data_IF_876635062004
#
_entry.id   IF_876635062004
#
_cell.length_a   1.000
_cell.length_b   1.000
_cell.length_c   1.000
_cell.angle_alpha   90.00
_cell.angle_beta   90.00
_cell.angle_gamma   90.00
#
_symmetry.space_group_name_H-M   'P 1'
#
loop_
_entity.id
_entity.type
_entity.pdbx_description
1 polymer ?
#
# COMPACT_ATOMS: atom_id res chain seq x y z
N UNK A 1 7.26 6.17 9.34
CA UNK A 1 8.44 5.11 8.83
C UNK A 1 8.66 4.22 10.23
N UNK A 2 8.47 2.95 9.80
CA UNK A 2 8.52 1.72 11.23
C UNK A 2 9.38 0.66 10.52
N UNK A 3 10.19 0.82 11.93
CA UNK A 3 11.43 -0.37 11.71
C UNK A 3 10.81 -1.62 11.39
N UNK A 4 11.40 -2.39 10.68
CA UNK A 4 10.54 -3.75 10.41
C UNK A 4 10.85 -4.91 11.84
N UNK A 5 11.27 -4.50 13.20
CA UNK A 5 11.59 -4.82 14.62
C UNK A 5 10.65 -3.72 15.03
N UNK A 6 10.23 -3.04 15.08
CA UNK A 6 9.43 -2.49 15.92
C UNK A 6 7.49 -2.81 15.71
N UNK A 7 7.69 -4.26 16.77
CA UNK A 7 5.89 -4.17 16.71
C UNK A 7 5.39 -3.65 17.30
N UNK A 8 5.81 -2.61 18.60
CA UNK A 8 4.65 -1.55 19.06
C UNK A 8 4.77 -0.66 17.84
N UNK A 9 5.13 0.23 17.66
CA UNK A 9 5.31 0.98 16.67
C UNK A 9 3.85 0.48 15.17
N UNK A 10 4.04 -0.60 14.74
CA UNK A 10 3.49 -1.22 14.05
C UNK A 10 2.22 -1.41 14.26
N UNK A 11 1.96 -2.22 15.72
CA UNK A 11 0.49 -2.23 16.24
C UNK A 11 0.19 -1.40 16.58
N UNK A 12 0.57 -0.20 17.03
CA UNK A 12 0.10 1.17 17.39
C UNK A 12 0.01 1.85 16.22
N UNK A 13 0.02 1.87 15.00
CA UNK A 13 -0.25 2.34 13.56
C UNK A 13 -1.50 1.43 13.21
N UNK A 14 -1.67 0.02 13.48
CA UNK A 14 -2.78 -1.00 13.17
C UNK A 14 -3.71 -0.29 13.39
N UNK A 15 -3.74 0.15 14.85
CA UNK A 15 -5.23 0.29 15.38
C UNK A 15 -5.88 2.07 15.35
N UNK A 16 -4.85 2.72 14.87
CA UNK A 16 -4.89 4.19 14.39
C UNK A 16 -5.64 3.68 13.11
N UNK A 17 -5.30 3.17 11.80
CA UNK A 17 -5.94 2.76 10.95
C UNK A 17 -7.12 1.97 11.19
N UNK A 18 -7.50 1.47 12.01
CA UNK A 18 -8.83 0.77 12.15
C UNK A 18 -9.75 2.48 12.86
N UNK A 19 -9.29 2.96 13.70
CA UNK A 19 -9.86 4.25 14.29
C UNK A 19 -10.25 4.85 13.00
N UNK A 20 -9.58 5.32 12.44
CA UNK A 20 -9.87 5.92 10.81
C UNK A 20 -10.35 5.26 9.75
N UNK A 21 -10.66 3.77 10.32
CA UNK A 21 -11.07 3.48 9.00
C UNK A 21 -10.67 3.70 7.81
N UNK A 22 -9.30 3.35 7.52
CA UNK A 22 -8.40 3.47 6.31
C UNK A 22 -7.69 2.00 6.35
N UNK A 23 -7.23 1.88 5.01
CA UNK A 23 -6.23 0.65 4.71
C UNK A 23 -4.74 1.39 5.61
N UNK A 24 -4.01 -0.24 5.97
CA UNK A 24 -3.23 -0.30 7.02
C UNK A 24 -2.03 -0.30 6.02
N UNK A 25 -1.49 1.04 5.69
CA UNK A 25 -0.07 0.90 4.85
C UNK A 25 0.88 1.95 5.32
N UNK A 26 2.11 1.72 5.20
CA UNK A 26 3.40 1.60 5.84
C UNK A 26 4.48 1.65 4.88
N UNK A 27 5.75 2.82 5.43
CA UNK A 27 6.82 2.26 5.09
C UNK A 27 7.57 1.77 5.87
N UNK A 28 8.20 0.73 5.76
CA UNK A 28 9.15 -0.39 6.38
C UNK A 28 10.82 0.23 5.90
N UNK A 29 11.09 0.50 6.77
CA UNK A 29 12.81 0.33 6.73
C UNK A 29 13.93 -1.05 6.97
N UNK A 30 13.98 -1.77 5.93
CA UNK A 30 15.35 -2.93 6.02
C UNK A 30 16.69 -2.78 5.66
N UNK A 31 17.58 -2.74 6.68
CA UNK A 31 18.92 -2.33 6.18
C UNK A 31 18.92 -1.01 5.66
N UNK A 32 19.69 -1.31 4.05
CA UNK A 32 19.80 0.30 3.23
C UNK A 32 18.78 0.03 2.44
N UNK A 33 17.48 -0.66 2.48
CA UNK A 33 16.45 -0.20 1.32
C UNK A 33 14.96 0.06 2.24
N UNK A 34 14.06 0.24 1.64
CA UNK A 34 13.11 0.72 1.99
C UNK A 34 11.69 -0.28 1.65
N UNK A 35 10.53 -0.46 2.18
CA UNK A 35 9.28 -1.38 1.49
C UNK A 35 8.49 -0.41 1.59
N UNK A 36 7.24 -0.35 0.73
CA UNK A 36 5.76 -0.01 0.85
C UNK A 36 4.74 -1.40 1.18
N UNK A 37 4.56 -1.25 2.01
CA UNK A 37 2.97 -2.24 2.72
C UNK A 37 1.85 -1.91 2.87
N UNK A 38 0.82 -2.46 2.04
CA UNK A 38 -0.40 -2.39 2.61
C UNK A 38 -1.45 -3.00 2.85
N UNK A 39 -2.29 -3.05 3.21
CA UNK A 39 -3.29 -4.60 3.68
C UNK A 39 -4.94 -3.64 4.06
N UNK A 40 -6.05 -4.01 3.76
CA UNK A 40 -7.00 -3.81 4.27
C UNK A 40 -7.82 -4.63 5.10
N UNK A 41 -6.86 -5.10 6.15
CA UNK A 41 -7.51 -5.64 7.51
C UNK A 41 -7.36 -4.92 8.48
N UNK A 42 -7.45 -3.82 8.39
CA UNK A 42 -7.78 -2.36 9.03
C UNK A 42 -9.03 -1.68 8.79
N UNK A 43 -9.79 -2.81 7.91
CA UNK A 43 -11.26 -2.48 7.50
C UNK A 43 -12.40 -3.04 7.90
N UNK A 44 -13.24 -2.71 7.87
CA UNK A 44 -14.41 -3.95 8.44
C UNK A 44 -15.24 -4.55 7.15
N UNK A 45 -15.34 -6.28 7.19
CA UNK A 45 -15.55 -7.24 6.52
C UNK A 45 -16.11 -6.73 5.16
N UNK A 46 -17.31 -5.86 5.29
CA UNK A 46 -18.45 -5.67 4.38
C UNK A 46 -17.48 -4.71 2.85
N UNK A 47 -16.39 -3.95 3.09
CA UNK A 47 -15.88 -3.25 2.19
C UNK A 47 -14.89 -4.10 1.82
N UNK A 48 -14.10 -5.28 2.29
CA UNK A 48 -13.25 -6.31 1.73
C UNK A 48 -14.16 -6.82 0.87
N UNK A 49 -15.60 -7.20 0.87
CA UNK A 49 -16.04 -8.00 -0.30
C UNK A 49 -16.84 -7.16 -1.10
N UNK A 50 -16.90 -5.77 -1.05
CA UNK A 50 -17.13 -4.76 -2.03
C UNK A 50 -15.43 -4.76 -2.70
N UNK A 51 -14.65 -4.77 -2.76
CA UNK A 51 -13.28 -4.89 -3.29
C UNK A 51 -12.98 -5.94 -4.04
N UNK A 52 -13.27 -7.40 -3.28
CA UNK A 52 -13.48 -8.74 -3.78
C UNK A 52 -14.01 -8.64 -4.94
N UNK A 53 -15.60 -8.03 -4.82
CA UNK A 53 -16.50 -8.14 -6.20
C UNK A 53 -16.44 -7.57 -6.82
N UNK A 54 -15.51 -5.62 -7.05
CA UNK A 54 -15.88 -4.84 -7.88
C UNK A 54 -14.48 -4.51 -8.98
N UNK A 55 -13.69 -5.06 -8.67
CA UNK A 55 -12.17 -4.48 -8.90
C UNK A 55 -11.03 -4.84 -8.80
N UNK A 56 -10.16 -6.65 -7.72
CA UNK A 56 -9.35 -6.55 -7.40
C UNK A 56 -7.91 -6.76 -8.54
N UNK A 57 -8.28 -7.04 -9.98
CA UNK A 57 -7.38 -6.95 -11.16
C UNK A 57 -7.50 -5.61 -12.03
N UNK A 58 -8.54 -4.92 -11.38
CA UNK A 58 -8.38 -3.36 -12.15
C UNK A 58 -7.35 -2.83 -11.11
N UNK A 59 -7.94 -2.62 -9.82
CA UNK A 59 -6.87 -1.85 -9.08
C UNK A 59 -5.53 -2.58 -8.60
N UNK A 60 -5.26 -3.64 -8.63
CA UNK A 60 -3.94 -4.20 -8.52
C UNK A 60 -3.03 -3.43 -9.82
N UNK A 61 -3.63 -3.63 -11.19
CA UNK A 61 -3.10 -3.23 -12.55
C UNK A 61 -2.76 -2.02 -12.30
N UNK A 62 -4.39 -0.70 -11.78
CA UNK A 62 -3.41 0.46 -11.64
C UNK A 62 -2.17 0.77 -10.21
N UNK A 63 -2.39 -0.22 -9.40
CA UNK A 63 -1.38 0.12 -8.21
C UNK A 63 -0.02 -0.38 -8.91
N UNK A 64 0.45 -1.41 -9.54
CA UNK A 64 1.81 -1.71 -10.58
C UNK A 64 2.32 -0.77 -11.51
N UNK A 65 0.84 -0.08 -12.24
CA UNK A 65 1.10 0.86 -12.85
C UNK A 65 1.95 2.32 -12.03
N UNK A 66 1.49 2.48 -11.29
CA UNK A 66 1.77 3.59 -10.82
C UNK A 66 3.36 3.69 -10.08
N UNK A 67 3.61 2.18 -8.97
CA UNK A 67 4.35 1.55 -8.79
C UNK A 67 5.64 1.75 -10.20
N UNK A 68 5.14 1.32 -11.19
CA UNK A 68 6.18 0.99 -12.52
C UNK A 68 6.54 2.63 -13.03
N UNK A 69 5.97 3.70 -13.37
CA UNK A 69 5.76 5.20 -13.41
C UNK A 69 7.02 5.71 -12.16
N UNK A 70 6.84 5.12 -11.16
CA UNK A 70 7.64 5.76 -9.82
C UNK A 70 8.94 5.43 -9.89
N UNK A 71 9.51 4.09 -10.31
CA UNK A 71 10.53 3.06 -9.95
C UNK A 71 10.71 2.71 -11.09
N UNK A 72 10.38 3.21 -12.36
CA UNK A 72 11.39 2.67 -13.80
C UNK A 72 12.38 3.11 -14.05
N UNK A 73 13.56 2.47 -13.97
CA UNK A 73 14.80 3.03 -13.99
C UNK A 73 15.29 3.12 -12.98
N UNK A 74 14.98 3.12 -11.42
CA UNK A 74 16.08 3.56 -10.48
C UNK A 74 16.49 2.47 -9.84
N UNK A 75 17.63 2.99 -9.31
CA UNK A 75 18.11 1.20 -8.66
C UNK A 75 17.68 2.05 -6.81
N UNK A 76 17.84 1.17 -6.05
CA UNK A 76 18.37 -0.89 -6.44
C UNK A 76 16.37 -1.04 -7.25
N UNK A 77 16.91 -2.47 -7.89
CA UNK A 77 15.93 -2.78 -8.84
C UNK A 77 15.10 -3.34 -7.47
N UNK A 78 13.94 -3.25 -7.75
CA UNK A 78 12.92 -3.23 -6.47
C UNK A 78 11.54 -4.15 -7.22
N UNK A 79 11.11 -5.01 -5.80
CA UNK A 79 9.98 -5.81 -6.56
C UNK A 79 8.40 -5.66 -6.04
N UNK A 80 7.36 -5.49 -6.94
CA UNK A 80 6.22 -5.84 -6.32
C UNK A 80 5.67 -6.90 -6.27
N UNK A 81 4.74 -7.30 -5.08
CA UNK A 81 3.74 -8.80 -5.41
C UNK A 81 3.01 -7.70 -4.59
N UNK A 82 1.80 -8.54 -4.61
CA UNK A 82 0.45 -8.56 -4.18
C UNK A 82 -0.42 -8.01 -4.76
N UNK A 83 -2.00 -7.68 -4.92
CA UNK A 83 -3.10 -7.31 -5.32
C UNK A 83 -3.84 -5.80 -5.07
N UNK A 84 -5.19 -6.08 -5.06
CA UNK A 84 -5.86 -4.88 -4.47
C UNK A 84 -5.89 -4.23 -2.88
N UNK A 85 -6.14 -5.25 -2.49
CA UNK A 85 -6.34 -5.69 -1.05
C UNK A 85 -5.14 -6.36 -0.11
N UNK A 86 -3.64 -6.49 -0.34
CA UNK A 86 -2.92 -6.70 0.34
C UNK A 86 -1.23 -7.21 -0.75
N UNK A 87 -0.18 -6.54 -0.20
CA UNK A 87 0.89 -6.61 -1.04
C UNK A 87 2.02 -5.67 -0.26
N UNK A 88 2.94 -5.81 -1.08
CA UNK A 88 4.37 -5.27 -0.77
C UNK A 88 5.35 -4.68 -2.26
N UNK A 89 5.85 -3.53 -2.17
CA UNK A 89 7.00 -3.21 -2.58
C UNK A 89 8.04 -3.35 -2.20
N UNK A 90 9.13 -3.72 -2.45
CA UNK A 90 10.41 -4.33 -1.96
C UNK A 90 11.60 -3.70 -2.69
N UNK A 91 12.72 -3.57 -2.16
CA UNK A 91 13.70 -2.70 -2.44
C UNK A 91 13.86 -1.91 -3.28
N UNK A 92 13.04 -0.64 -2.40
CA UNK A 92 13.11 0.83 -2.67
C UNK A 92 14.21 1.75 -2.20
N UNK A 93 14.45 2.90 -2.66
CA UNK A 93 15.19 3.94 -1.89
C UNK A 93 14.14 4.66 -1.35
N UNK A 94 14.41 5.48 -0.29
CA UNK A 94 13.44 6.32 0.62
C UNK A 94 12.55 7.22 -0.09
N UNK A 95 12.93 7.54 -0.90
CA UNK A 95 12.24 8.63 -2.37
C UNK A 95 11.35 8.33 -2.75
N UNK A 96 11.26 6.76 -3.31
CA UNK A 96 10.22 6.21 -4.22
C UNK A 96 9.56 5.56 -2.96
N UNK A 97 9.60 5.11 -2.25
CA UNK A 97 8.87 4.68 -0.85
C UNK A 97 7.91 5.53 -0.72
N UNK A 98 8.40 6.82 -0.41
CA UNK A 98 7.68 7.96 0.01
C UNK A 98 6.60 8.00 -0.85
N UNK A 99 6.76 8.42 -2.21
CA UNK A 99 5.81 8.54 -3.53
C UNK A 99 5.37 7.15 -3.47
N UNK A 100 5.38 6.25 -3.41
CA UNK A 100 4.45 4.81 -3.46
C UNK A 100 3.58 4.69 -2.71
N UNK A 101 4.25 5.21 -1.29
CA UNK A 101 3.47 5.40 -0.07
C UNK A 101 1.84 6.28 -0.51
N UNK A 102 2.20 7.70 -0.30
CA UNK A 102 1.55 8.47 -0.80
C UNK A 102 0.57 8.38 -2.03
N UNK A 103 1.08 7.74 -2.99
CA UNK A 103 0.22 7.66 -4.45
C UNK A 103 -0.65 6.18 -4.01
N UNK A 104 -0.05 5.01 -3.10
CA UNK A 104 -1.24 4.31 -2.90
C UNK A 104 -2.21 4.52 -1.60
N UNK A 105 -1.91 5.50 -0.98
CA UNK A 105 -2.95 5.93 0.11
C UNK A 105 -3.60 7.06 -0.23
N UNK A 106 -3.81 7.44 -1.53
CA UNK A 106 -4.80 7.99 -2.69
C UNK A 106 -5.57 7.28 -3.12
N UNK A 107 -5.07 5.79 -3.84
CA UNK A 107 -5.59 4.87 -4.61
C UNK A 107 -6.30 4.11 -3.69
N UNK A 108 -6.23 3.99 -2.74
CA UNK A 108 -6.87 2.59 -1.65
C UNK A 108 -7.87 3.05 -0.42
N UNK A 109 -7.81 4.23 -0.13
CA UNK A 109 -8.29 5.32 0.64
C UNK A 109 -9.96 4.77 0.40
N UNK A 110 -10.58 4.74 1.46
CA UNK A 110 -12.38 4.35 1.32
C UNK A 110 -13.09 5.66 0.34
N UNK A 111 -13.85 5.82 -0.60
CA UNK A 111 -13.63 7.18 -1.36
C UNK A 111 -13.35 7.26 -2.66
N UNK A 112 -11.94 7.01 -2.65
CA UNK A 112 -10.70 7.28 -4.08
C UNK A 112 -11.08 5.77 -4.44
N UNK A 113 -11.35 4.68 -3.86
CA UNK A 113 -11.23 3.61 -4.62
C UNK A 113 -12.30 3.75 -6.11
N UNK A 114 -13.63 3.84 -5.05
CA UNK A 114 -14.62 3.95 -6.44
C UNK A 114 -14.36 5.11 -7.23
N UNK A 115 -13.55 6.20 -7.45
CA UNK A 115 -13.26 7.27 -8.26
C UNK A 115 -12.40 6.45 -9.15
N UNK A 116 -11.42 5.69 -8.44
CA UNK A 116 -10.52 5.53 -9.57
C UNK A 116 -10.80 3.96 -10.01
N UNK A 117 -11.90 3.27 -9.97
CA UNK A 117 -12.11 2.16 -10.63
C UNK A 117 -13.43 2.42 -11.79
N UNK A 118 -13.62 4.23 -11.56
CA UNK A 118 -14.77 5.11 -12.46
C UNK A 118 -13.97 5.04 -13.59
N UNK A 119 -12.61 5.96 -14.06
CA UNK A 119 -11.72 6.33 -14.52
C UNK A 119 -10.70 5.27 -15.45
#
# INVERSE_FOLDING_TARGET
MIDKRDSAARDAWFYECQRRKIPFLHVAKARKHFSVHWDHISLDSDYDQMIRQSADGKMARVLFRTYQLIASGLEPKSFFDGGALVGDVTGLSESSARQIANAFALLLFPGNVQSALAA
#
